data_IF_892062330809
#
_entry.id   IF_892062330809
#
_cell.length_a   1.000
_cell.length_b   1.000
_cell.length_c   1.000
_cell.angle_alpha   90.00
_cell.angle_beta   90.00
_cell.angle_gamma   90.00
#
_symmetry.space_group_name_H-M   'P 1'
#
loop_
_entity.id
_entity.type
_entity.pdbx_description
1 polymer ?
#
# COMPACT_ATOMS: atom_id res chain seq x y z
N UNK A 1 17.43 -20.27 -24.40
CA UNK A 1 18.45 -20.02 -22.96
C UNK A 1 17.81 -18.62 -22.60
N UNK A 2 16.75 -19.34 -21.35
CA UNK A 2 15.76 -19.02 -20.58
C UNK A 2 16.33 -18.34 -19.67
N UNK A 3 16.91 -16.99 -19.42
CA UNK A 3 17.32 -16.25 -18.23
C UNK A 3 16.16 -16.18 -16.70
N UNK A 4 16.42 -17.11 -15.91
CA UNK A 4 16.10 -17.19 -14.77
C UNK A 4 16.46 -15.98 -13.79
N UNK A 5 15.52 -14.69 -13.89
CA UNK A 5 15.66 -13.91 -12.93
C UNK A 5 14.08 -14.31 -12.16
N UNK A 6 15.18 -14.55 -10.65
CA UNK A 6 14.55 -14.59 -9.25
C UNK A 6 14.47 -12.76 -8.65
N UNK A 7 13.24 -11.83 -9.23
CA UNK A 7 13.22 -10.98 -8.33
C UNK A 7 12.71 -10.70 -7.64
N UNK A 8 13.22 -10.60 -6.38
CA UNK A 8 12.57 -10.59 -4.95
C UNK A 8 11.42 -9.04 -5.15
N UNK A 9 10.11 -9.55 -4.78
CA UNK A 9 9.22 -8.26 -5.13
C UNK A 9 9.05 -8.21 -3.37
N UNK A 10 9.65 -8.37 -2.49
CA UNK A 10 9.33 -7.98 -1.00
C UNK A 10 9.40 -6.21 -0.68
N UNK A 11 8.06 -6.46 0.14
CA UNK A 11 7.76 -5.19 0.64
C UNK A 11 8.45 -4.79 1.94
N UNK A 12 9.21 -3.57 1.61
CA UNK A 12 10.62 -3.25 3.00
C UNK A 12 9.72 -2.97 4.46
N UNK A 13 8.99 -2.60 4.30
CA UNK A 13 7.76 -1.96 5.77
C UNK A 13 6.89 -3.62 6.22
N UNK A 14 6.37 -4.35 5.40
CA UNK A 14 5.79 -5.71 6.36
C UNK A 14 6.82 -6.50 6.39
N UNK A 15 7.57 -6.75 5.24
CA UNK A 15 8.70 -7.63 4.94
C UNK A 15 8.14 -9.57 4.46
N UNK A 16 7.24 -9.09 3.34
CA UNK A 16 6.88 -9.49 3.00
C UNK A 16 6.16 -9.55 1.62
N UNK A 17 5.99 -10.31 0.71
CA UNK A 17 5.76 -10.14 -0.98
C UNK A 17 4.60 -8.81 -1.01
N UNK A 18 5.46 -7.80 -1.88
CA UNK A 18 4.27 -6.41 -2.09
C UNK A 18 2.39 -7.41 -2.53
N UNK A 19 1.78 -6.36 -2.08
CA UNK A 19 0.35 -7.03 -2.08
C UNK A 19 -0.36 -5.45 -2.60
N UNK A 20 -1.01 -5.47 -3.46
CA UNK A 20 -1.67 -4.21 -4.00
C UNK A 20 -0.51 -3.07 -4.17
N UNK A 21 0.68 -3.47 -4.97
CA UNK A 21 1.89 -2.85 -4.94
C UNK A 21 1.35 -1.78 -6.03
N UNK A 22 2.35 -0.50 -5.19
CA UNK A 22 2.22 1.03 -6.09
C UNK A 22 3.76 1.64 -5.13
N UNK A 23 3.86 2.01 -6.70
CA UNK A 23 5.11 2.58 -7.26
C UNK A 23 4.72 4.47 -6.62
N UNK A 24 6.19 4.93 -5.53
CA UNK A 24 6.29 6.29 -5.71
C UNK A 24 6.84 6.51 -6.52
N UNK A 25 7.23 8.07 -6.58
CA UNK A 25 7.38 9.14 -7.93
C UNK A 25 8.93 8.63 -7.74
N UNK A 26 9.65 8.34 -6.72
CA UNK A 26 10.68 8.25 -6.65
C UNK A 26 11.08 6.46 -6.86
N UNK A 27 10.29 5.57 -7.72
CA UNK A 27 10.31 4.50 -8.33
C UNK A 27 10.30 3.37 -7.02
N UNK A 28 10.46 3.46 -5.85
CA UNK A 28 10.43 2.07 -4.76
C UNK A 28 9.20 1.65 -4.55
N UNK A 29 9.02 0.63 -4.37
CA UNK A 29 7.33 -0.15 -3.99
C UNK A 29 7.25 -0.78 -3.09
N UNK A 30 5.76 -0.74 -2.27
CA UNK A 30 5.17 -0.83 -1.30
C UNK A 30 3.41 -1.57 -1.59
N UNK A 31 3.84 -2.32 -0.82
CA UNK A 31 2.16 -2.54 -0.38
C UNK A 31 1.59 -1.25 -0.44
N UNK A 32 0.03 -0.96 -0.84
CA UNK A 32 -0.77 0.43 -0.75
C UNK A 32 -0.99 0.28 0.57
N UNK A 33 -1.53 -0.48 1.75
CA UNK A 33 -1.75 0.01 3.04
C UNK A 33 -0.31 0.16 3.55
N UNK A 34 0.71 -0.30 3.23
CA UNK A 34 2.08 0.10 3.53
C UNK A 34 2.14 1.69 3.40
N UNK A 35 2.36 1.59 2.03
CA UNK A 35 2.54 3.10 1.55
C UNK A 35 1.62 3.81 2.38
N UNK A 36 0.38 4.09 2.75
CA UNK A 36 -0.51 4.50 3.09
C UNK A 36 -0.23 5.09 4.80
N UNK A 37 0.26 3.83 5.61
CA UNK A 37 0.71 3.83 6.58
C UNK A 37 1.70 4.86 6.59
N UNK A 38 3.20 4.82 6.10
CA UNK A 38 4.33 5.38 5.81
C UNK A 38 4.08 7.29 5.80
N UNK A 39 3.14 7.39 4.70
CA UNK A 39 2.61 8.22 4.43
C UNK A 39 1.92 9.34 5.42
N UNK A 40 1.35 8.74 6.58
CA UNK A 40 0.85 9.23 7.66
C UNK A 40 -1.14 9.57 7.19
N UNK A 41 -1.13 8.63 6.38
CA UNK A 41 -2.99 8.56 5.47
C UNK A 41 -3.80 7.64 6.11
N UNK A 42 -5.21 7.61 6.06
CA UNK A 42 -5.95 6.49 5.68
C UNK A 42 -5.85 5.96 4.52
N UNK A 43 -6.28 4.81 4.33
CA UNK A 43 -6.71 4.29 2.91
C UNK A 43 -7.56 4.49 2.38
N UNK A 44 -8.71 5.19 3.09
CA UNK A 44 -10.31 5.68 2.66
C UNK A 44 -9.74 7.29 1.75
N UNK A 45 -8.58 7.90 2.24
CA UNK A 45 -7.90 9.35 2.24
C UNK A 45 -7.59 9.25 0.91
N UNK A 46 -6.63 7.94 0.61
CA UNK A 46 -5.71 7.56 -0.27
C UNK A 46 -3.89 8.59 -0.17
N UNK A 47 -3.43 8.29 -0.97
CA UNK A 47 -1.79 8.48 -0.99
C UNK A 47 -1.93 9.75 -1.59
N UNK A 48 -3.13 10.28 -2.04
CA UNK A 48 -3.18 12.10 -2.60
C UNK A 48 -2.82 12.61 -1.41
N UNK A 49 -3.66 12.76 -0.10
CA UNK A 49 -4.01 13.18 0.86
C UNK A 49 -2.24 13.30 1.82
N UNK A 50 -1.65 12.68 1.29
CA UNK A 50 -0.45 12.94 1.74
C UNK A 50 0.62 14.30 1.77
N UNK A 51 1.24 14.47 3.12
CA UNK A 51 2.10 15.60 3.39
C UNK A 51 2.99 15.45 2.44
N UNK A 52 3.20 16.66 1.53
CA UNK A 52 4.73 16.83 0.64
C UNK A 52 6.08 16.84 1.62
N UNK A 53 6.09 16.53 2.71
CA UNK A 53 6.75 16.57 3.77
C UNK A 53 7.16 15.35 4.60
N UNK A 54 6.14 13.99 4.03
CA UNK A 54 6.58 12.63 4.22
C UNK A 54 7.54 12.13 3.09
N UNK A 55 8.01 11.10 3.87
CA UNK A 55 9.53 10.52 2.87
C UNK A 55 9.31 9.39 2.60
N UNK A 56 10.01 8.94 1.65
CA UNK A 56 9.77 7.46 1.04
C UNK A 56 11.01 6.65 1.89
N UNK A 57 10.39 5.88 2.71
CA UNK A 57 11.20 4.83 3.86
C UNK A 57 12.28 4.20 3.62
N UNK A 58 12.69 4.00 1.80
CA UNK A 58 13.91 3.54 1.28
C UNK A 58 14.53 4.83 0.89
N UNK A 59 14.57 5.93 0.18
CA UNK A 59 15.59 6.91 0.22
C UNK A 59 15.26 7.94 0.54
N UNK A 60 14.04 8.00 1.50
CA UNK A 60 14.35 9.29 1.76
C UNK A 60 13.69 10.71 1.67
N UNK A 61 13.61 10.82 -0.21
CA UNK A 61 12.93 11.68 -1.13
C UNK A 61 11.77 11.88 0.04
N UNK A 62 11.27 13.08 -0.24
CA UNK A 62 10.20 13.43 0.49
C UNK A 62 8.80 13.82 -0.83
N UNK A 63 8.04 13.98 -0.67
CA UNK A 63 6.91 14.23 -1.61
C UNK A 63 6.19 13.29 -2.41
N UNK A 64 6.93 11.97 -2.12
CA UNK A 64 6.78 10.97 -3.08
C UNK A 64 5.23 10.84 -3.51
N UNK A 65 4.50 10.17 -2.88
CA UNK A 65 3.37 9.50 -2.21
C UNK A 65 2.03 10.19 -3.05
N UNK A 66 2.10 11.80 -3.82
CA UNK A 66 0.87 12.39 -4.18
C UNK A 66 0.86 11.75 -5.58
N UNK A 67 1.91 11.25 -6.36
CA UNK A 67 2.31 10.66 -7.64
C UNK A 67 2.40 9.16 -7.65
N UNK A 68 2.12 9.01 -6.89
CA UNK A 68 1.88 6.72 -6.67
C UNK A 68 1.26 6.41 -7.38
N UNK A 69 1.92 5.27 -8.23
CA UNK A 69 0.90 4.46 -9.32
C UNK A 69 0.61 2.77 -8.83
N UNK A 70 -1.01 2.56 -8.76
CA UNK A 70 -1.08 1.37 -8.89
C UNK A 70 -0.27 0.29 -10.30
N UNK A 71 0.72 -0.75 -9.57
CA UNK A 71 1.12 -1.90 -10.18
C UNK A 71 -0.01 -3.23 -10.52
N UNK A 72 -0.58 -2.43 -11.70
CA UNK A 72 -2.09 -3.77 -11.25
C UNK A 72 -1.59 -5.54 -12.00
N UNK A 73 -0.88 -4.83 -13.06
CA UNK A 73 -0.13 -6.20 -13.68
C UNK A 73 0.84 -6.55 -12.83
N UNK A 74 1.82 -6.26 -12.26
CA UNK A 74 2.54 -6.96 -11.04
C UNK A 74 1.79 -7.65 -9.77
N UNK A 75 0.91 -6.82 -9.84
CA UNK A 75 -0.29 -7.55 -8.52
C UNK A 75 -1.12 -9.07 -8.59
N UNK A 76 -1.53 -9.05 -10.03
CA UNK A 76 -1.84 -10.18 -10.97
C UNK A 76 -0.72 -11.00 -11.58
N UNK A 77 0.37 -10.65 -11.57
CA UNK A 77 1.41 -11.86 -11.97
C UNK A 77 1.59 -12.63 -10.39
N UNK A 78 1.83 -11.43 -9.37
CA UNK A 78 1.95 -11.98 -8.31
C UNK A 78 1.19 -13.10 -7.41
N UNK A 79 0.05 -13.07 -7.94
CA UNK A 79 -1.22 -13.70 -7.49
C UNK A 79 -1.21 -14.85 -7.90
N UNK A 80 -0.48 -14.82 -9.27
CA UNK A 80 -0.44 -16.33 -10.14
C UNK A 80 0.70 -17.51 -9.60
N UNK A 81 1.49 -16.69 -8.86
CA UNK A 81 2.87 -16.93 -7.99
C UNK A 81 2.55 -18.05 -7.08
N UNK A 82 1.68 -17.56 -6.09
CA UNK A 82 1.23 -18.76 -5.23
C UNK A 82 0.30 -18.43 -4.66
N UNK A 83 -1.00 -18.80 -5.33
CA UNK A 83 -2.26 -18.60 -5.08
C UNK A 83 -3.05 -18.84 -3.79
N UNK A 84 -2.36 -19.68 -2.89
CA UNK A 84 -3.34 -20.57 -1.98
C UNK A 84 -2.50 -18.85 -0.87
N UNK A 85 -1.22 -18.40 -0.32
CA UNK A 85 -1.14 -17.88 0.06
C UNK A 85 -1.56 -16.32 -0.08
N UNK A 86 -1.60 -16.41 -1.41
CA UNK A 86 -2.40 -14.83 -2.08
C UNK A 86 -3.79 -14.58 -1.82
N UNK A 87 -5.14 -15.90 -1.58
CA UNK A 87 -5.74 -16.37 -1.27
C UNK A 87 -6.03 -15.47 0.33
N UNK A 88 -5.27 -16.00 1.25
CA UNK A 88 -5.43 -15.87 2.55
C UNK A 88 -5.56 -14.50 2.70
N UNK A 89 -3.88 -13.88 2.09
CA UNK A 89 -3.72 -13.11 2.51
C UNK A 89 -4.90 -11.40 1.95
N UNK A 90 -5.44 -11.64 0.48
CA UNK A 90 -6.31 -10.97 0.18
C UNK A 90 -7.62 -10.75 1.21
N UNK A 91 -8.00 -12.25 2.02
CA UNK A 91 -8.85 -12.09 2.99
C UNK A 91 -8.34 -11.18 4.07
N UNK A 92 -7.43 -11.48 4.78
CA UNK A 92 -6.64 -10.20 5.67
C UNK A 92 -6.42 -8.78 5.12
N UNK A 93 -6.32 -8.76 4.25
CA UNK A 93 -6.13 -7.40 3.88
C UNK A 93 -7.69 -6.74 3.48
N UNK A 94 -8.45 -7.62 2.64
CA UNK A 94 -10.17 -7.01 2.90
C UNK A 94 -10.68 -7.02 4.20
N UNK A 95 -10.20 -7.49 5.02
CA UNK A 95 -11.24 -7.54 6.48
C UNK A 95 -10.39 -6.22 7.44
N UNK A 96 -8.79 -5.83 6.90
CA UNK A 96 -8.36 -4.67 7.93
C UNK A 96 -8.86 -3.30 6.93
N UNK A 97 -8.94 -3.44 6.05
CA UNK A 97 -9.51 -2.09 5.25
C UNK A 97 -10.76 -1.57 5.35
N UNK A 98 -11.61 -2.62 4.99
CA UNK A 98 -12.92 -2.78 5.85
C UNK A 98 -12.95 -2.07 7.28
N UNK A 99 -12.34 -2.74 8.44
CA UNK A 99 -12.02 -2.05 9.51
C UNK A 99 -11.69 -0.49 9.53
N UNK A 100 -10.76 -0.43 8.94
CA UNK A 100 -9.96 1.04 9.03
C UNK A 100 -11.16 1.98 8.25
N UNK A 101 -11.99 1.59 7.22
CA UNK A 101 -12.68 2.42 6.78
C UNK A 101 -13.71 2.60 7.89
N UNK A 102 -14.43 1.89 8.69
CA UNK A 102 -15.36 2.23 9.55
C UNK A 102 -14.95 2.76 10.59
N UNK A 103 -13.68 2.88 11.01
CA UNK A 103 -12.97 3.61 12.01
C UNK A 103 -13.03 5.07 11.88
N UNK A 104 -12.69 5.33 10.29
CA UNK A 104 -12.49 6.61 9.79
C UNK A 104 -13.89 7.04 9.60
N UNK A 105 -14.95 6.39 9.45
CA UNK A 105 -16.37 7.26 9.60
C UNK A 105 -16.78 7.18 10.61
N UNK A 106 -16.17 6.35 11.65
CA UNK A 106 -17.16 6.32 13.12
C UNK A 106 -16.43 7.65 13.43
N UNK A 107 -15.02 8.20 13.14
CA UNK A 107 -14.25 9.46 13.51
C UNK A 107 -15.06 10.58 13.13
N UNK A 108 -15.26 10.80 11.80
CA UNK A 108 -15.53 11.96 10.91
C UNK A 108 -17.19 12.07 11.71
N UNK A 109 -17.53 10.98 11.81
CA UNK A 109 -19.23 11.01 12.69
C UNK A 109 -19.13 12.13 13.75
N UNK A 110 -17.82 11.55 14.85
CA UNK A 110 -17.90 12.23 16.05
C UNK A 110 -17.11 13.75 16.13
N UNK A 111 -16.43 13.45 14.99
CA UNK A 111 -15.52 15.31 14.39
C UNK A 111 -16.79 15.98 14.38
N UNK A 112 -17.87 15.47 13.41
CA UNK A 112 -19.23 16.06 13.43
C UNK A 112 -20.31 16.52 14.61
N UNK A 113 -20.74 15.72 15.17
CA UNK A 113 -21.66 15.53 16.30
C UNK A 113 -20.78 16.37 17.46
N UNK A 114 -19.64 16.49 17.33
CA UNK A 114 -18.67 17.12 19.09
C UNK A 114 -18.78 18.78 18.40
N UNK A 115 -19.87 19.41 17.70
CA UNK A 115 -20.14 20.57 17.14
C UNK A 115 -21.56 21.54 17.69
#
# INVERSE_FOLDING_TARGET
DSVKLDIDFTCSVCLDTVFDPVTLTCGHIFCYMCACSCASVTVVDGLQAASPKERCPLCREAGVYVGALHLDELNILLSRRCPDYWEERLKLERAERLKQAKEYWESKCRAFMDV
#
